data_IF_652042597475
#
_entry.id   IF_652042597475
#
_cell.length_a   1.000
_cell.length_b   1.000
_cell.length_c   1.000
_cell.angle_alpha   90.00
_cell.angle_beta   90.00
_cell.angle_gamma   90.00
#
_symmetry.space_group_name_H-M   'P 1'
#
loop_
_entity.id
_entity.type
_entity.pdbx_description
1 polymer ?
#
# COMPACT_ATOMS: atom_id res chain seq x y z
N UNK A 1 -16.73 4.13 -28.00
CA UNK A 1 -16.45 3.35 -26.56
C UNK A 1 -17.45 1.88 -26.70
N UNK A 2 -16.16 1.52 -26.53
CA UNK A 2 -16.43 -0.35 -26.62
C UNK A 2 -17.12 -0.30 -25.31
N UNK A 3 -18.31 -1.13 -25.44
CA UNK A 3 -19.22 -1.18 -23.79
C UNK A 3 -18.40 -2.85 -23.70
N UNK A 4 -17.63 -2.33 -22.81
CA UNK A 4 -17.24 -3.37 -21.34
C UNK A 4 -18.29 -3.93 -20.87
N UNK A 5 -18.39 -5.12 -20.79
CA UNK A 5 -19.84 -5.94 -20.25
C UNK A 5 -19.16 -6.39 -18.68
N UNK A 6 -19.56 -5.45 -18.04
CA UNK A 6 -19.54 -5.53 -16.18
C UNK A 6 -17.93 -4.74 -15.85
N UNK A 7 -18.22 -3.55 -16.31
CA UNK A 7 -16.73 -2.94 -16.10
C UNK A 7 -16.31 -2.17 -14.24
N UNK A 8 -15.53 -2.25 -13.57
CA UNK A 8 -15.21 -1.67 -12.46
C UNK A 8 -15.38 -0.21 -12.48
N UNK A 9 -16.47 0.49 -11.47
CA UNK A 9 -16.30 1.56 -11.11
C UNK A 9 -17.19 2.48 -12.33
N UNK A 10 -18.17 1.68 -13.03
CA UNK A 10 -19.02 2.63 -14.36
C UNK A 10 -20.54 2.21 -13.91
N UNK A 11 -20.97 3.95 -14.04
CA UNK A 11 -22.07 4.62 -13.63
C UNK A 11 -22.28 4.56 -12.06
N UNK A 12 -23.62 5.08 -12.05
CA UNK A 12 -24.32 5.34 -10.46
C UNK A 12 -23.69 4.39 -9.27
N UNK A 13 -23.66 2.59 -10.04
CA UNK A 13 -23.12 1.90 -9.00
C UNK A 13 -21.23 1.88 -8.72
N UNK A 14 -20.75 2.18 -9.41
CA UNK A 14 -19.11 2.76 -9.63
C UNK A 14 -18.74 3.69 -8.35
N UNK A 15 -19.90 5.22 -8.54
CA UNK A 15 -19.38 6.40 -7.57
C UNK A 15 -19.92 5.52 -5.97
N UNK A 16 -21.09 5.11 -5.57
CA UNK A 16 -21.60 4.32 -4.47
C UNK A 16 -20.27 3.88 -4.11
N UNK A 17 -19.77 2.38 -4.96
CA UNK A 17 -18.30 1.49 -4.95
C UNK A 17 -17.05 2.28 -3.97
N UNK A 18 -16.87 3.41 -4.66
CA UNK A 18 -15.65 4.00 -4.20
C UNK A 18 -15.83 4.68 -3.14
N UNK A 19 -17.11 5.73 -2.77
CA UNK A 19 -17.41 6.15 -1.28
C UNK A 19 -17.43 5.07 -0.51
N UNK A 20 -18.06 4.03 -0.49
CA UNK A 20 -18.39 2.75 0.78
C UNK A 20 -16.88 2.25 0.56
N UNK A 21 -15.81 2.02 -0.14
CA UNK A 21 -14.19 2.29 -0.35
C UNK A 21 -13.76 2.70 0.39
N UNK A 22 -13.74 3.93 0.34
CA UNK A 22 -13.11 5.33 1.12
C UNK A 22 -13.72 4.73 2.65
N UNK A 23 -15.02 5.02 3.34
CA UNK A 23 -15.71 4.64 4.47
C UNK A 23 -14.86 3.51 5.17
N UNK A 24 -14.89 2.27 4.54
CA UNK A 24 -14.41 1.44 4.79
C UNK A 24 -12.78 1.12 5.13
N UNK A 25 -12.21 1.64 4.27
CA UNK A 25 -10.75 1.80 4.32
C UNK A 25 -10.18 3.04 5.54
N UNK A 26 -10.99 4.39 5.53
CA UNK A 26 -11.07 4.86 7.14
C UNK A 26 -11.20 4.25 8.03
N UNK A 27 -12.27 3.52 7.98
CA UNK A 27 -12.31 3.00 9.49
C UNK A 27 -11.35 2.32 9.73
N UNK A 28 -10.91 0.70 8.43
CA UNK A 28 -10.04 0.38 9.06
C UNK A 28 -8.50 1.07 9.29
N UNK A 29 -8.41 1.71 9.07
CA UNK A 29 -6.82 2.16 9.52
C UNK A 29 -6.83 3.50 10.43
N UNK A 30 -8.22 3.32 10.85
CA UNK A 30 -8.45 4.14 12.15
C UNK A 30 -8.39 2.86 13.47
N UNK A 31 -9.66 2.38 13.21
CA UNK A 31 -9.35 1.31 14.15
C UNK A 31 -8.18 0.95 14.55
N UNK A 32 -7.23 0.29 13.05
CA UNK A 32 -6.00 0.12 13.07
C UNK A 32 -5.01 0.96 14.53
N UNK A 33 -5.02 2.19 14.06
CA UNK A 33 -4.44 3.17 14.78
C UNK A 33 -4.68 2.61 16.44
N UNK A 34 -6.00 2.67 16.54
CA UNK A 34 -6.62 2.85 18.07
C UNK A 34 -6.31 1.56 19.02
N UNK A 35 -6.07 0.00 17.74
CA UNK A 35 -5.65 -0.70 18.38
C UNK A 35 -4.04 -1.06 18.79
N UNK A 36 -3.35 -0.10 17.96
CA UNK A 36 -1.92 -0.13 18.26
C UNK A 36 -1.79 1.07 19.15
N UNK A 37 -2.33 1.70 19.37
CA UNK A 37 -2.08 2.81 20.52
C UNK A 37 -2.66 2.20 21.73
N UNK A 38 -4.15 1.71 22.18
CA UNK A 38 -4.48 1.31 23.10
C UNK A 38 -4.15 0.07 23.37
N UNK A 39 -4.11 -1.02 22.97
CA UNK A 39 -4.17 -2.74 22.98
C UNK A 39 -2.83 -2.80 23.25
N UNK A 40 -1.67 -2.61 22.11
CA UNK A 40 -0.18 -3.05 22.06
C UNK A 40 0.71 -1.56 22.59
N UNK A 41 -0.04 -0.69 23.10
CA UNK A 41 1.08 0.55 23.25
C UNK A 41 2.49 1.00 22.13
N UNK A 42 2.52 0.55 20.91
CA UNK A 42 3.50 0.40 20.44
C UNK A 42 3.26 1.68 19.76
N UNK A 43 2.59 2.15 19.05
CA UNK A 43 1.53 3.81 18.42
C UNK A 43 1.79 4.56 19.45
N UNK A 44 3.31 5.23 19.23
CA UNK A 44 3.70 6.83 19.88
C UNK A 44 3.69 7.94 18.88
N UNK A 45 3.53 7.55 18.16
CA UNK A 45 3.24 8.74 17.25
C UNK A 45 2.40 9.99 17.52
N UNK A 46 2.33 11.49 17.13
CA UNK A 46 1.04 12.68 17.34
C UNK A 46 0.37 11.87 16.72
N UNK A 47 -0.92 12.19 16.93
CA UNK A 47 -2.74 11.85 16.19
C UNK A 47 -2.56 12.82 14.91
N UNK A 48 -1.60 13.86 14.81
CA UNK A 48 -1.47 14.55 13.83
C UNK A 48 -0.94 13.34 12.68
N UNK A 49 0.51 12.89 12.98
CA UNK A 49 1.39 11.97 12.18
C UNK A 49 0.04 10.83 11.42
N UNK A 50 -0.46 9.76 12.14
CA UNK A 50 -1.83 9.61 11.52
C UNK A 50 -2.84 9.90 10.77
N UNK A 51 -3.35 11.10 11.19
CA UNK A 51 -4.08 11.85 10.02
C UNK A 51 -3.35 11.97 8.86
N UNK A 52 -2.61 12.48 8.64
CA UNK A 52 -1.38 12.67 7.62
C UNK A 52 -0.91 11.55 7.24
N UNK A 53 -0.77 10.10 7.57
CA UNK A 53 -0.34 8.73 7.21
C UNK A 53 -1.84 8.38 6.51
N UNK A 54 -3.02 8.96 6.94
CA UNK A 54 -4.66 8.17 6.64
C UNK A 54 -4.56 9.30 4.96
N UNK A 55 -4.46 10.29 5.01
CA UNK A 55 -4.74 10.91 4.07
C UNK A 55 -3.95 10.78 3.09
N UNK A 56 -2.45 9.97 3.21
CA UNK A 56 -1.77 9.78 1.95
C UNK A 56 -1.79 8.52 1.93
N UNK A 57 -2.73 7.85 2.70
CA UNK A 57 -2.81 6.43 2.21
C UNK A 57 -4.44 6.62 1.21
N UNK A 58 -5.66 7.32 1.10
CA UNK A 58 -6.03 7.63 0.74
C UNK A 58 -5.75 8.46 -0.67
N UNK A 59 -4.84 9.59 -0.51
CA UNK A 59 -4.51 9.69 -2.19
C UNK A 59 -3.67 8.61 -2.70
N UNK A 60 -2.95 7.75 -2.30
CA UNK A 60 -2.23 6.69 -3.03
C UNK A 60 -2.85 5.28 -3.13
N UNK A 61 -4.28 5.34 -2.62
CA UNK A 61 -5.26 4.04 -2.84
C UNK A 61 -6.01 5.08 -4.33
N UNK A 62 -6.40 6.14 -4.18
CA UNK A 62 -6.97 6.58 -5.42
C UNK A 62 -6.53 6.86 -6.74
N UNK A 63 -4.84 6.91 -6.71
CA UNK A 63 -4.23 7.25 -7.86
C UNK A 63 -3.78 5.62 -8.43
N UNK A 64 -3.58 4.65 -7.32
CA UNK A 64 -3.59 3.48 -7.55
C UNK A 64 -4.71 2.61 -8.36
N UNK A 65 -6.11 3.20 -7.66
CA UNK A 65 -7.24 2.51 -8.36
C UNK A 65 -7.51 3.49 -9.60
N UNK A 66 -7.32 4.17 -9.95
CA UNK A 66 -7.14 4.87 -11.49
C UNK A 66 -5.93 4.26 -12.08
N UNK A 67 -5.06 3.66 -11.93
CA UNK A 67 -3.58 2.95 -12.60
C UNK A 67 -4.77 1.53 -12.78
N UNK A 68 -5.17 0.65 -11.51
CA UNK A 68 -5.73 -0.87 -11.79
C UNK A 68 -6.93 -0.41 -12.95
N UNK A 69 -7.56 0.22 -12.90
CA UNK A 69 -9.09 0.91 -13.66
C UNK A 69 -8.41 1.03 -15.68
N UNK A 70 -7.34 1.87 -15.19
CA UNK A 70 -6.34 1.73 -17.09
C UNK A 70 -6.59 0.57 -17.63
N UNK A 71 -5.53 0.15 -16.16
CA UNK A 71 -5.48 -1.67 -16.75
C UNK A 71 -6.17 -2.25 -17.49
N UNK A 72 -6.96 -2.62 -16.78
CA UNK A 72 -8.20 -3.12 -16.55
C UNK A 72 -8.99 -2.85 -18.30
N UNK A 73 -9.17 -1.63 -18.14
CA UNK A 73 -9.59 -1.14 -19.59
C UNK A 73 -8.69 -1.88 -20.92
N UNK A 74 -7.36 -1.29 -19.91
CA UNK A 74 -6.13 -2.58 -21.30
C UNK A 74 -6.31 -3.66 -21.90
N UNK A 75 -6.19 -4.55 -20.69
CA UNK A 75 -6.47 -5.95 -20.63
C UNK A 75 -7.92 -6.40 -21.39
N UNK A 76 -8.72 -5.59 -20.76
CA UNK A 76 -10.15 -6.46 -21.70
C UNK A 76 -10.22 -6.02 -23.36
N UNK A 77 -9.92 -4.83 -23.39
CA UNK A 77 -9.40 -4.07 -24.62
C UNK A 77 -9.01 -5.23 -25.62
N UNK A 78 -7.70 -6.01 -25.43
CA UNK A 78 -6.69 -6.97 -25.65
C UNK A 78 -7.26 -8.50 -25.05
N UNK A 79 -8.45 -8.32 -24.52
CA UNK A 79 -9.23 -9.51 -24.64
C UNK A 79 -10.47 -9.62 -25.52
N UNK A 80 -10.52 -8.45 -26.19
CA UNK A 80 -12.41 -8.50 -26.88
C UNK A 80 -12.54 -9.76 -28.14
N UNK A 81 -11.62 -10.49 -28.36
CA UNK A 81 -11.96 -11.36 -29.35
C UNK A 81 -11.69 -12.46 -28.52
N UNK A 82 -11.65 -12.89 -26.94
CA UNK A 82 -11.57 -14.38 -26.49
C UNK A 82 -13.05 -14.70 -25.34
N UNK A 83 -13.09 -15.61 -26.20
CA UNK A 83 -14.63 -15.79 -25.43
C UNK A 83 -14.05 -17.84 -24.80
N UNK A 84 -14.50 -17.80 -23.40
CA UNK A 84 -14.73 -18.56 -22.91
C UNK A 84 -16.28 -19.47 -22.82
N UNK A 85 -16.58 -20.73 -23.11
CA UNK A 85 -17.76 -21.66 -23.29
C UNK A 85 -18.60 -20.30 -24.06
N UNK A 86 -18.26 -19.49 -25.03
CA UNK A 86 -19.32 -18.38 -25.53
C UNK A 86 -19.27 -17.67 -25.17
N UNK A 87 -18.89 -17.19 -23.28
CA UNK A 87 -18.90 -15.90 -23.10
C UNK A 87 -17.80 -15.29 -22.80
N UNK A 88 -17.95 -13.69 -23.05
CA UNK A 88 -16.75 -12.50 -23.00
C UNK A 88 -15.92 -13.06 -21.61
N UNK A 89 -15.35 -12.56 -21.51
CA UNK A 89 -14.64 -12.41 -20.04
C UNK A 89 -14.48 -10.77 -19.72
N UNK A 90 -15.08 -10.59 -18.29
CA UNK A 90 -15.76 -9.31 -17.92
C UNK A 90 -14.52 -8.50 -17.22
N UNK A 91 -14.50 -7.31 -17.55
CA UNK A 91 -13.68 -6.12 -17.27
C UNK A 91 -13.36 -6.36 -15.19
N UNK A 92 -14.33 -6.43 -14.40
CA UNK A 92 -14.19 -7.26 -13.00
C UNK A 92 -13.67 -8.32 -13.01
N UNK A 93 -13.22 -9.61 -13.70
CA UNK A 93 -12.60 -10.43 -13.90
C UNK A 93 -11.22 -9.70 -13.32
N UNK A 94 -10.89 -9.00 -14.56
CA UNK A 94 -9.54 -8.63 -14.72
C UNK A 94 -8.83 -7.26 -13.65
N UNK A 95 -10.02 -6.64 -13.24
CA UNK A 95 -9.69 -6.03 -11.62
C UNK A 95 -9.27 -6.54 -10.76
N UNK A 96 -10.17 -7.83 -10.45
CA UNK A 96 -9.16 -8.58 -9.49
C UNK A 96 -8.35 -9.36 -9.45
N UNK A 97 -7.98 -9.89 -10.82
CA UNK A 97 -6.63 -10.58 -11.33
C UNK A 97 -5.81 -9.69 -11.10
N UNK A 98 -5.79 -8.31 -11.46
CA UNK A 98 -4.50 -7.20 -11.53
C UNK A 98 -4.54 -7.12 -10.05
N UNK A 99 -5.41 -7.05 -9.03
CA UNK A 99 -5.15 -6.62 -7.42
C UNK A 99 -4.66 -7.85 -6.69
N UNK A 100 -5.16 -9.03 -7.33
CA UNK A 100 -4.58 -9.91 -6.52
C UNK A 100 -3.27 -10.39 -6.55
N UNK A 101 -2.83 -9.85 -8.21
CA UNK A 101 -1.15 -10.02 -8.19
C UNK A 101 -0.62 -8.62 -7.72
N UNK A 102 -1.03 -7.66 -7.33
CA UNK A 102 -0.27 -6.51 -6.94
C UNK A 102 -0.31 -7.08 -5.20
N UNK A 103 -0.91 -7.64 -4.59
CA UNK A 103 -0.65 -7.82 -3.53
C UNK A 103 0.66 -8.83 -2.96
N UNK A 104 0.79 -9.86 -4.30
CA UNK A 104 2.01 -10.57 -4.41
C UNK A 104 3.51 -9.77 -4.94
N UNK A 105 3.16 -9.09 -5.49
CA UNK A 105 4.15 -8.27 -6.32
C UNK A 105 4.42 -6.91 -6.21
N UNK A 106 3.27 -5.87 -6.45
CA UNK A 106 3.06 -4.50 -6.27
C UNK A 106 3.60 -4.33 -4.39
N UNK A 107 2.84 -4.39 -4.13
CA UNK A 107 2.77 -4.26 -2.43
C UNK A 107 4.16 -4.41 -1.88
N UNK A 108 4.57 -6.06 -2.11
CA UNK A 108 6.53 -6.01 -1.71
C UNK A 108 6.98 -5.27 -2.10
N UNK A 109 6.83 -4.75 -3.78
CA UNK A 109 8.03 -4.00 -4.58
C UNK A 109 7.66 -2.61 -3.90
N UNK A 110 6.29 -2.09 -2.99
CA UNK A 110 5.94 -0.60 -3.26
C UNK A 110 6.93 -0.45 -1.57
N UNK A 111 7.06 -1.68 -0.89
CA UNK A 111 7.60 -1.86 0.25
C UNK A 111 9.09 -1.89 0.38
N UNK A 112 9.66 -2.58 -0.68
CA UNK A 112 10.99 -2.50 -0.83
C UNK A 112 11.53 -1.05 -1.41
N UNK A 113 10.87 -0.44 -2.62
CA UNK A 113 11.06 0.66 -2.67
C UNK A 113 10.82 1.92 -1.84
N UNK A 114 9.80 1.56 -0.69
CA UNK A 114 9.82 2.83 0.16
C UNK A 114 11.10 2.09 1.66
N UNK A 115 11.45 1.77 1.94
CA UNK A 115 12.11 1.38 2.49
C UNK A 115 13.58 1.76 1.93
N UNK A 116 13.84 1.80 0.25
CA UNK A 116 15.32 2.16 0.06
C UNK A 116 15.58 3.48 0.22
N UNK A 117 14.23 4.67 0.26
CA UNK A 117 13.91 6.00 -0.16
C UNK A 117 14.24 6.47 1.80
N UNK A 118 14.21 5.56 2.82
CA UNK A 118 14.00 5.60 3.91
C UNK A 118 15.72 5.55 4.20
N UNK A 119 16.02 4.63 3.83
CA UNK A 119 17.36 4.40 3.97
C UNK A 119 18.56 5.31 3.19
N UNK A 120 17.68 5.51 2.36
CA UNK A 120 18.56 7.19 1.73
C UNK A 120 18.28 8.08 2.34
N UNK A 121 17.40 8.53 3.11
CA UNK A 121 16.92 9.56 3.56
C UNK A 121 17.95 9.94 5.15
N UNK A 122 18.24 8.50 5.38
CA UNK A 122 19.10 8.46 6.90
C UNK A 122 20.51 8.29 6.18
N UNK A 123 21.28 8.16 5.01
CA UNK A 123 22.53 8.33 4.80
C UNK A 123 22.76 10.07 4.52
N UNK A 124 21.40 10.67 4.14
CA UNK A 124 21.56 11.99 3.84
C UNK A 124 21.98 12.65 4.83
N UNK A 125 20.88 12.23 5.96
CA UNK A 125 20.88 13.10 6.95
C UNK A 125 22.22 12.75 8.02
N UNK A 126 23.14 12.15 7.81
CA UNK A 126 24.31 11.86 8.50
C UNK A 126 25.36 12.56 7.57
N UNK A 127 24.95 12.81 6.09
CA UNK A 127 26.25 13.92 5.52
C UNK A 127 26.00 15.38 5.21
N UNK A 128 24.39 15.56 5.77
CA UNK A 128 24.04 16.67 5.90
C UNK A 128 24.58 17.42 6.90
N UNK A 129 25.70 18.30 6.70
CA UNK A 129 26.23 18.79 8.22
C UNK A 129 25.76 20.29 8.14
N UNK A 130 25.22 21.23 6.82
CA UNK A 130 24.43 22.45 7.42
C UNK A 130 23.20 22.18 7.81
N UNK A 131 22.84 22.66 8.57
CA UNK A 131 20.96 23.41 8.55
C UNK A 131 20.38 23.58 7.73
N UNK A 132 19.56 22.86 7.09
CA UNK A 132 18.35 23.33 5.89
C UNK A 132 17.40 22.57 5.68
N UNK A 133 16.12 23.32 4.97
CA UNK A 133 15.14 22.44 4.79
C UNK A 133 15.09 20.91 4.49
N UNK A 134 15.85 20.63 3.58
CA UNK A 134 16.18 19.67 3.19
C UNK A 134 16.80 18.23 4.44
N UNK A 135 17.63 19.27 5.20
CA UNK A 135 18.05 18.11 6.21
C UNK A 135 17.04 17.77 6.97
N UNK A 136 16.59 18.83 7.34
CA UNK A 136 14.80 18.78 8.26
C UNK A 136 13.86 17.67 7.94
N UNK A 137 13.67 16.87 6.25
CA UNK A 137 12.88 16.72 5.76
C UNK A 137 12.95 15.59 5.96
N UNK A 138 14.88 14.87 5.37
CA UNK A 138 15.91 14.14 5.82
C UNK A 138 15.65 12.97 7.04
N UNK A 139 15.86 13.90 8.23
CA UNK A 139 15.64 13.39 9.39
C UNK A 139 14.47 13.15 9.83
N UNK A 140 13.24 14.30 9.35
CA UNK A 140 11.97 13.83 9.44
C UNK A 140 11.45 12.15 9.25
N UNK A 141 11.73 12.44 7.53
CA UNK A 141 11.37 10.61 7.34
C UNK A 141 12.18 9.66 7.52
N UNK A 142 13.35 9.94 8.35
CA UNK A 142 13.89 8.98 9.72
C UNK A 142 13.27 8.65 10.88
N UNK A 143 12.50 9.66 11.54
CA UNK A 143 12.21 9.45 12.75
C UNK A 143 10.52 9.02 12.01
N UNK A 144 9.69 9.74 11.48
CA UNK A 144 8.30 9.24 11.17
C UNK A 144 8.43 8.29 10.38
N UNK A 145 9.77 7.71 9.48
CA UNK A 145 9.46 7.01 8.47
C UNK A 145 8.77 5.66 8.90
N UNK A 146 7.30 5.23 8.63
CA UNK A 146 7.00 3.70 9.17
C UNK A 146 8.01 2.54 8.91
N UNK A 147 9.25 2.66 7.77
CA UNK A 147 9.80 1.81 7.82
C UNK A 147 11.79 1.86 8.08
N UNK A 148 11.45 3.32 9.26
CA UNK A 148 12.82 3.46 9.28
C UNK A 148 13.81 3.02 10.36
N UNK A 149 14.88 2.41 10.48
CA UNK A 149 15.34 1.59 11.16
C UNK A 149 15.24 2.49 12.78
N UNK A 150 15.17 3.92 12.34
CA UNK A 150 15.60 4.52 13.78
C UNK A 150 13.75 4.85 14.12
N UNK A 151 13.07 4.13 14.05
CA UNK A 151 11.65 4.27 14.58
C UNK A 151 11.52 3.17 16.23
N UNK A 152 11.99 3.41 16.58
CA UNK A 152 12.84 3.38 18.30
C UNK A 152 11.35 3.37 18.93
N UNK A 153 10.94 2.31 19.44
CA UNK A 153 9.57 2.09 20.23
C UNK A 153 10.21 2.39 21.57
N UNK A 154 11.47 2.62 22.00
CA UNK A 154 11.89 3.49 22.90
C UNK A 154 11.54 5.04 23.29
N UNK A 155 11.92 5.89 22.76
CA UNK A 155 11.05 7.62 22.29
C UNK A 155 10.08 7.37 22.77
N UNK A 156 9.19 8.05 23.44
CA UNK A 156 7.87 8.90 23.62
C UNK A 156 7.57 10.60 23.09
N UNK A 157 7.21 10.22 21.42
CA UNK A 157 6.97 11.41 20.76
C UNK A 157 5.78 11.87 21.02
N UNK A 158 5.37 11.79 22.20
CA UNK A 158 3.75 12.91 22.57
C UNK A 158 4.76 14.05 23.07
N UNK A 159 6.04 14.65 23.69
CA UNK A 159 6.06 15.35 24.06
C UNK A 159 7.32 15.83 23.43
N UNK A 160 8.60 15.13 22.95
CA UNK A 160 9.44 16.24 22.06
C UNK A 160 9.55 15.76 20.79
N UNK A 161 8.87 15.90 19.78
CA UNK A 161 8.64 15.29 18.66
C UNK A 161 8.73 16.71 17.30
N UNK A 162 9.27 16.62 16.73
CA UNK A 162 9.86 18.41 15.95
C UNK A 162 8.54 17.98 15.12
N UNK A 163 8.14 19.09 14.75
CA UNK A 163 6.67 19.66 14.06
C UNK A 163 6.96 18.98 12.88
N UNK A 164 6.06 18.29 12.36
CA UNK A 164 5.45 17.84 11.60
C UNK A 164 5.04 18.95 10.42
N UNK A 165 6.05 18.64 9.39
CA UNK A 165 6.12 19.64 8.17
C UNK A 165 5.03 19.68 7.00
N UNK A 166 4.53 20.51 6.54
CA UNK A 166 3.71 20.00 5.06
C UNK A 166 4.57 19.17 3.98
N UNK A 167 6.36 19.48 4.16
CA UNK A 167 7.33 19.12 3.35
C UNK A 167 7.32 17.43 3.59
N UNK A 168 7.76 17.46 4.84
CA UNK A 168 7.35 16.09 5.26
C UNK A 168 6.73 14.87 4.75
N UNK A 169 5.22 15.85 4.75
CA UNK A 169 3.99 14.70 4.42
C UNK A 169 3.72 15.04 3.01
N UNK A 170 3.88 16.10 1.84
CA UNK A 170 4.15 15.84 0.76
C UNK A 170 5.26 14.93 0.20
N UNK A 171 6.53 14.85 0.57
CA UNK A 171 7.39 13.80 0.60
C UNK A 171 7.11 12.53 0.50
N UNK A 172 6.53 12.24 1.62
CA UNK A 172 5.96 11.46 1.95
C UNK A 172 4.51 10.72 1.42
N UNK A 173 4.18 11.41 0.82
CA UNK A 173 2.63 11.44 0.10
C UNK A 173 2.80 11.05 -1.55
N UNK A 174 3.62 11.78 -1.56
CA UNK A 174 4.75 11.68 -3.34
C UNK A 174 5.40 10.64 -3.59
N UNK A 175 6.19 9.94 -2.65
CA UNK A 175 6.98 8.95 -2.85
C UNK A 175 6.30 7.69 -2.48
N UNK A 176 5.15 7.34 -1.69
CA UNK A 176 4.56 6.41 -1.34
C UNK A 176 3.09 5.93 -2.24
N UNK A 177 2.49 7.36 -3.47
CA UNK A 177 1.94 7.04 -4.14
C UNK A 177 2.95 6.69 -5.33
N UNK A 178 4.52 7.37 -5.65
CA UNK A 178 4.88 6.58 -7.01
C UNK A 178 4.92 5.50 -6.19
N UNK A 179 5.32 4.50 -5.39
CA UNK A 179 5.40 3.35 -5.25
C UNK A 179 4.46 2.39 -5.61
N UNK A 180 2.94 2.99 -5.06
CA UNK A 180 1.84 2.08 -5.20
C UNK A 180 1.31 2.23 -6.66
N UNK A 181 2.11 3.33 -7.10
CA UNK A 181 1.82 3.47 -9.12
C UNK A 181 2.62 2.66 -9.71
N UNK A 182 3.48 2.21 -9.18
CA UNK A 182 4.68 1.43 -9.64
C UNK A 182 4.16 -0.07 -9.70
N UNK A 183 3.83 -0.65 -8.34
CA UNK A 183 3.54 -1.94 -8.26
C UNK A 183 2.36 -2.04 -8.72
N UNK A 184 1.09 -1.37 -8.81
CA UNK A 184 -0.30 -1.71 -10.06
C UNK A 184 0.23 -1.61 -11.32
N UNK A 185 1.37 -0.84 -11.90
CA UNK A 185 1.68 -0.54 -13.14
C UNK A 185 2.57 -1.67 -13.34
N UNK A 186 2.85 -2.49 -12.52
CA UNK A 186 4.00 -3.64 -12.84
C UNK A 186 3.09 -4.65 -12.80
N UNK A 187 1.75 -4.99 -11.92
CA UNK A 187 1.07 -6.02 -11.45
C UNK A 187 -0.06 -5.84 -13.03
N UNK A 188 -0.12 -4.66 -13.43
CA UNK A 188 -1.13 -4.76 -14.86
C UNK A 188 -0.76 -4.94 -16.12
N UNK A 189 0.21 -4.82 -15.88
CA UNK A 189 1.54 -5.10 -17.16
C UNK A 189 1.43 -6.83 -17.08
N UNK A 190 1.86 -7.36 -15.64
CA UNK A 190 2.09 -8.52 -15.60
C UNK A 190 0.76 -9.40 -16.02
N UNK A 191 -0.06 -8.95 -15.62
CA UNK A 191 -1.71 -9.57 -16.31
C UNK A 191 -2.15 -9.31 -17.65
N UNK A 192 -1.33 -8.38 -18.01
CA UNK A 192 -1.54 -7.79 -20.12
C UNK A 192 -0.50 -8.98 -20.44
N UNK A 193 0.56 -8.91 -20.16
CA UNK A 193 1.86 -9.68 -20.79
C UNK A 193 1.36 -11.25 -20.65
N UNK A 194 1.00 -11.77 -19.12
CA UNK A 194 0.64 -12.93 -19.42
C UNK A 194 -0.71 -13.23 -20.03
N UNK A 195 -1.69 -12.64 -20.57
CA UNK A 195 -2.77 -13.30 -21.33
C UNK A 195 -2.08 -13.14 -22.58
N UNK A 196 -1.34 -11.86 -23.25
CA UNK A 196 -0.71 -11.64 -23.99
C UNK A 196 0.47 -13.13 -24.65
N UNK A 197 0.82 -13.57 -23.93
CA UNK A 197 2.11 -14.44 -24.25
C UNK A 197 1.56 -16.04 -24.19
N UNK A 198 0.98 -15.94 -22.76
CA UNK A 198 0.17 -17.27 -22.52
C UNK A 198 -1.54 -17.40 -22.95
N UNK A 199 -1.72 -17.97 -23.84
CA UNK A 199 -3.23 -17.69 -24.47
C UNK A 199 -3.44 -19.22 -24.13
N UNK A 200 -3.35 -19.70 -22.52
CA UNK A 200 -3.58 -21.13 -22.41
C UNK A 200 -4.33 -21.00 -21.10
N UNK A 201 -5.42 -21.92 -20.93
CA UNK A 201 -6.23 -22.31 -20.10
C UNK A 201 -5.53 -22.49 -18.68
N UNK A 202 -4.29 -22.92 -18.45
CA UNK A 202 -3.46 -22.70 -17.70
C UNK A 202 -2.73 -21.70 -17.08
N UNK A 203 -2.92 -20.80 -17.38
CA UNK A 203 -2.87 -19.53 -16.84
C UNK A 203 -3.43 -19.09 -15.55
N UNK A 204 -2.72 -18.89 -14.38
CA UNK A 204 -3.77 -18.80 -13.05
C UNK A 204 -3.88 -17.66 -12.78
N UNK A 205 -3.48 -16.31 -13.65
CA UNK A 205 -4.29 -14.92 -13.65
C UNK A 205 -5.28 -15.02 -14.02
N UNK A 206 -4.97 -15.68 -15.22
CA UNK A 206 -6.40 -15.58 -16.36
C UNK A 206 -7.20 -16.56 -15.64
N UNK A 207 -7.14 -17.71 -15.17
CA UNK A 207 -8.27 -18.43 -14.22
C UNK A 207 -8.91 -17.11 -13.11
N UNK A 208 -8.00 -16.83 -12.99
CA UNK A 208 -9.17 -15.64 -11.32
C UNK A 208 -10.14 -15.03 -12.47
N UNK A 209 -9.72 -13.87 -13.50
CA UNK A 209 -10.72 -13.54 -14.29
C UNK A 209 -11.81 -14.49 -15.01
N UNK A 210 -11.68 -15.58 -14.87
CA UNK A 210 -12.30 -16.80 -15.80
C UNK A 210 -13.43 -17.01 -14.60
N UNK A 211 -12.90 -17.91 -13.27
CA UNK A 211 -13.98 -17.62 -12.19
C UNK A 211 -14.87 -16.30 -12.07
N UNK A 212 -14.43 -15.60 -12.20
CA UNK A 212 -15.31 -14.31 -11.76
C UNK A 212 -16.22 -13.60 -12.99
N UNK A 213 -15.63 -13.63 -14.31
CA UNK A 213 -16.45 -13.70 -15.09
C UNK A 213 -17.28 -14.57 -15.38
N UNK A 214 -17.62 -15.92 -15.10
CA UNK A 214 -18.41 -17.08 -14.94
C UNK A 214 -19.53 -17.21 -13.81
N UNK A 215 -19.26 -16.55 -12.72
CA UNK A 215 -19.75 -16.31 -11.22
C UNK A 215 -21.52 -15.95 -11.85
N UNK A 216 -22.69 -16.66 -11.74
CA UNK A 216 -23.83 -16.97 -12.06
C UNK A 216 -24.78 -15.62 -11.25
N UNK A 217 -24.34 -14.25 -10.85
CA UNK A 217 -24.62 -13.15 -10.27
C UNK A 217 -24.75 -12.10 -11.31
N UNK A 218 -25.50 -11.12 -10.32
CA UNK A 218 -25.48 -9.79 -11.60
C UNK A 218 -24.17 -8.84 -11.18
N UNK A 219 -23.78 -8.14 -12.53
CA UNK A 219 -22.70 -7.67 -12.46
C UNK A 219 -22.54 -6.73 -11.28
N UNK A 220 -23.54 -5.87 -10.49
CA UNK A 220 -23.65 -4.94 -9.06
C UNK A 220 -22.87 -5.90 -8.04
N UNK A 221 -23.49 -7.06 -7.79
CA UNK A 221 -23.62 -8.07 -6.56
C UNK A 221 -21.92 -8.48 -6.66
N UNK A 222 -21.08 -8.72 -8.02
CA UNK A 222 -19.73 -9.00 -8.24
C UNK A 222 -18.96 -8.05 -8.11
N UNK A 223 -19.50 -6.55 -8.28
CA UNK A 223 -19.10 -5.22 -7.61
C UNK A 223 -18.56 -5.30 -6.55
N UNK A 224 -19.83 -5.57 -5.58
CA UNK A 224 -19.48 -5.60 -4.33
C UNK A 224 -19.04 -6.22 -3.43
N UNK A 225 -18.92 -7.70 -4.43
CA UNK A 225 -18.08 -8.55 -3.16
C UNK A 225 -16.70 -8.74 -4.30
N UNK A 226 -16.01 -8.42 -4.55
CA UNK A 226 -15.32 -8.40 -5.80
C UNK A 226 -14.46 -6.67 -5.35
N UNK A 227 -15.37 -5.84 -5.01
CA UNK A 227 -14.50 -4.35 -4.60
C UNK A 227 -14.76 -4.41 -3.22
N UNK A 228 -16.12 -4.76 -2.53
CA UNK A 228 -15.69 -4.24 -1.32
C UNK A 228 -15.12 -5.27 -0.52
N UNK A 229 -15.06 -6.65 -0.20
CA UNK A 229 -15.01 -8.01 0.50
C UNK A 229 -13.50 -8.24 -0.41
N UNK A 230 -12.97 -8.60 -1.48
CA UNK A 230 -11.45 -8.25 -1.96
C UNK A 230 -10.70 -7.52 -1.76
N UNK A 231 -11.44 -5.91 -1.57
CA UNK A 231 -10.38 -5.35 -1.22
C UNK A 231 -9.80 -5.23 0.98
N UNK A 232 -10.89 -5.61 1.33
CA UNK A 232 -10.77 -5.70 2.82
C UNK A 232 -10.01 -7.00 2.73
N UNK A 233 -10.17 -8.12 2.52
CA UNK A 233 -9.05 -9.08 2.51
C UNK A 233 -7.81 -8.41 2.12
N UNK A 234 -7.57 -7.63 0.83
CA UNK A 234 -6.29 -7.49 0.30
C UNK A 234 -5.73 -6.34 1.31
N UNK A 235 -6.53 -5.57 1.49
CA UNK A 235 -5.80 -4.81 2.48
C UNK A 235 -5.31 -5.08 3.66
N UNK A 236 -6.19 -5.86 4.10
CA UNK A 236 -6.08 -7.27 5.53
C UNK A 236 -4.17 -7.49 5.20
N UNK A 237 -4.29 -8.42 3.94
CA UNK A 237 -3.29 -8.75 3.29
C UNK A 237 -1.84 -8.29 3.32
N UNK A 238 -2.32 -7.01 2.74
CA UNK A 238 -1.29 -6.07 2.55
C UNK A 238 -0.36 -5.72 3.76
N UNK A 239 -1.58 -5.08 5.14
CA UNK A 239 -0.98 -5.09 6.30
C UNK A 239 -0.38 -5.96 7.08
N UNK A 240 -0.46 -7.33 6.88
CA UNK A 240 -0.10 -8.38 7.13
C UNK A 240 1.42 -8.69 6.78
N UNK A 241 1.33 -8.24 5.59
CA UNK A 241 3.06 -8.07 4.69
C UNK A 241 3.48 -7.55 5.11
N UNK A 242 3.13 -6.14 5.11
CA UNK A 242 3.72 -4.83 5.78
C UNK A 242 4.24 -5.34 7.57
N UNK A 243 3.73 -6.17 8.05
CA UNK A 243 3.79 -6.38 9.74
C UNK A 243 5.03 -6.99 9.47
N UNK A 244 4.61 -8.17 8.51
CA UNK A 244 5.38 -9.68 8.81
C UNK A 244 6.76 -8.87 8.20
N UNK A 245 7.28 -8.09 6.69
CA UNK A 245 8.14 -7.74 6.99
C UNK A 245 8.97 -6.88 7.75
N UNK A 246 8.04 -6.16 8.15
CA UNK A 246 8.90 -4.76 9.35
C UNK A 246 9.24 -5.74 10.77
N UNK A 247 8.24 -7.07 10.94
CA UNK A 247 8.41 -8.00 12.56
C UNK A 247 9.56 -8.51 12.51
N UNK A 248 10.03 -8.94 11.18
CA UNK A 248 11.16 -9.68 10.59
C UNK A 248 12.66 -8.74 11.13
N UNK A 249 12.72 -7.80 11.28
CA UNK A 249 13.64 -6.90 11.37
C UNK A 249 13.86 -6.60 13.23
N UNK A 250 13.00 -6.94 13.82
CA UNK A 250 13.06 -7.24 15.65
C UNK A 250 13.53 -8.46 15.60
N UNK A 251 15.32 -7.88 15.95
CA UNK A 251 16.05 -8.90 16.59
C UNK A 251 16.45 -10.25 15.41
N UNK A 252 17.39 -9.63 14.28
CA UNK A 252 18.13 -10.34 14.70
C UNK A 252 19.67 -9.97 16.02
N UNK A 253 19.21 -10.51 16.97
CA UNK A 253 20.28 -10.44 18.19
C UNK A 253 21.46 -10.27 17.34
N UNK A 254 22.04 -8.99 18.12
CA UNK A 254 23.21 -9.18 18.27
C UNK A 254 24.33 -9.61 19.10
N UNK A 255 24.79 -10.65 18.66
CA UNK A 255 25.66 -11.61 19.10
C UNK A 255 27.01 -11.59 18.68
N UNK A 256 28.06 -11.44 19.79
CA UNK A 256 28.33 -11.94 20.60
C UNK A 256 28.35 -10.70 21.77
N UNK A 257 27.51 -11.11 22.85
CA UNK A 257 27.60 -10.08 23.97
C UNK A 257 28.97 -8.82 24.55
N UNK A 258 29.28 -8.24 23.82
CA UNK A 258 30.06 -7.13 24.53
C UNK A 258 29.44 -6.26 25.69
N UNK A 259 29.67 -7.28 26.61
CA UNK A 259 29.51 -6.12 27.80
C UNK A 259 28.89 -4.85 27.94
N UNK A 260 28.09 -4.57 28.97
CA UNK A 260 27.80 -3.53 29.66
C UNK A 260 28.12 -2.25 29.38
N UNK A 261 27.29 -1.39 28.32
CA UNK A 261 27.69 0.06 28.73
C UNK A 261 26.21 0.60 28.69
N UNK A 262 26.20 0.42 30.18
CA UNK A 262 24.96 1.99 30.89
C UNK A 262 23.72 2.88 29.85
N UNK A 263 22.65 1.68 30.45
CA UNK A 263 21.50 2.67 30.31
C UNK A 263 21.39 3.73 30.31
N UNK A 264 22.21 4.49 30.73
CA UNK A 264 22.06 6.13 30.96
C UNK A 264 22.70 6.99 29.72
N UNK A 265 23.48 6.52 28.41
CA UNK A 265 23.95 7.45 27.17
C UNK A 265 22.05 7.42 26.41
N UNK A 266 21.47 6.85 26.62
CA UNK A 266 20.35 6.34 25.33
C UNK A 266 18.62 7.56 26.22
N UNK A 267 18.80 7.75 27.30
CA UNK A 267 17.94 8.84 27.73
C UNK A 267 18.35 10.27 27.31
N UNK A 268 19.68 10.62 27.11
CA UNK A 268 19.77 12.18 26.75
C UNK A 268 19.47 12.32 24.73
N UNK A 269 19.18 11.24 24.10
CA UNK A 269 18.69 11.55 23.16
C UNK A 269 17.54 11.98 23.03
N UNK A 270 16.49 11.71 23.17
CA UNK A 270 15.36 11.98 23.22
C UNK A 270 14.79 13.09 23.57
N UNK A 271 15.94 14.46 24.57
CA UNK A 271 15.72 15.08 24.98
C UNK A 271 16.42 16.48 24.96
N UNK A 272 16.78 16.77 23.07
CA UNK A 272 17.67 17.54 22.79
C UNK A 272 16.91 18.23 21.59
#
# INVERSE_FOLDING_TARGET
MTDLACMVYSGFGGAIMVCFLGITTLTFFTSMYYYRRLCLRNEKRPPLVFFFDLLKMITAGLVSSLVSYTFTAKVAWASSGITVRHKPLQGIGWYCAISVVDVFIGTPLSIIVGRLINQTCQLLDKQMLTPSPWKDTAHQNSIYGKYSDEHDCACDYLESAPPVRWTWWYSQTVTWTWACVLGEMISGLIVLYSFLLVRSVWNPVAWIAVMISFWDVDCLLKQYVVVMCGRIVLSYLRFALIDSFNKYVERASAWPPSMVFSSETKRKNCNT
#
